data_IF_196863213117
#
_entry.id   IF_196863213117
#
_cell.length_a   1.000
_cell.length_b   1.000
_cell.length_c   1.000
_cell.angle_alpha   90.00
_cell.angle_beta   90.00
_cell.angle_gamma   90.00
#
_symmetry.space_group_name_H-M   'P 1'
#
loop_
_entity.id
_entity.type
_entity.pdbx_description
1 polymer ?
#
# COMPACT_ATOMS: atom_id res chain seq x y z
N UNK A 1 -13.20 -3.06 -21.71
CA UNK A 1 -13.76 -1.49 -21.60
C UNK A 1 -12.64 -0.84 -20.69
N UNK A 2 -11.60 0.04 -21.40
CA UNK A 2 -10.66 0.22 -20.16
C UNK A 2 -10.78 0.74 -18.82
N UNK A 3 -10.53 0.22 -18.01
CA UNK A 3 -10.41 0.40 -16.62
C UNK A 3 -9.52 1.96 -16.63
N UNK A 4 -9.75 3.16 -17.25
CA UNK A 4 -8.79 4.29 -17.64
C UNK A 4 -9.35 5.19 -16.42
N UNK A 5 -8.65 5.46 -15.46
CA UNK A 5 -8.54 6.39 -14.58
C UNK A 5 -7.83 7.52 -15.01
N UNK A 6 -8.52 8.95 -15.07
CA UNK A 6 -7.70 9.76 -15.75
C UNK A 6 -6.86 10.60 -15.04
N UNK A 7 -6.87 10.58 -13.76
CA UNK A 7 -5.49 10.47 -12.81
C UNK A 7 -3.84 9.84 -13.50
N UNK A 8 -2.81 10.94 -12.76
CA UNK A 8 -1.55 10.35 -13.44
C UNK A 8 -1.08 9.00 -12.78
N UNK A 9 -0.36 7.91 -13.42
CA UNK A 9 0.31 7.28 -12.71
C UNK A 9 1.22 7.30 -11.56
N UNK A 10 1.88 8.78 -11.33
CA UNK A 10 2.28 8.99 -10.15
C UNK A 10 1.33 9.23 -8.91
N UNK A 11 0.18 9.96 -9.41
CA UNK A 11 -0.76 10.24 -8.08
C UNK A 11 -1.56 8.40 -7.80
N UNK A 12 -1.35 7.69 -8.69
CA UNK A 12 -1.84 6.34 -8.13
C UNK A 12 -0.69 5.52 -7.65
N UNK A 13 0.35 5.98 -7.38
CA UNK A 13 1.70 4.98 -6.92
C UNK A 13 1.96 5.68 -5.74
N UNK A 14 1.44 7.46 -5.25
CA UNK A 14 1.56 7.66 -4.06
C UNK A 14 0.49 7.03 -3.06
N UNK A 15 -0.66 7.16 -4.34
CA UNK A 15 -2.08 6.62 -3.09
C UNK A 15 -1.76 5.11 -2.81
N UNK A 16 -1.01 4.83 -3.58
CA UNK A 16 -0.70 3.04 -3.10
C UNK A 16 0.27 3.07 -1.86
N UNK A 17 0.93 3.99 -1.87
CA UNK A 17 2.19 4.31 -0.94
C UNK A 17 1.40 4.60 0.38
N UNK A 18 0.40 5.56 0.34
CA UNK A 18 -1.03 6.12 1.68
C UNK A 18 -1.43 5.00 2.21
N UNK A 19 -2.21 3.96 1.00
CA UNK A 19 -2.99 3.21 1.52
C UNK A 19 -2.59 2.00 2.35
N UNK A 20 -0.76 1.58 1.73
CA UNK A 20 -0.03 1.00 2.69
C UNK A 20 0.63 1.58 3.96
N UNK A 21 0.56 2.59 4.22
CA UNK A 21 1.10 3.37 5.57
C UNK A 21 -0.32 3.06 6.43
N UNK A 22 -1.51 3.18 5.56
CA UNK A 22 -2.80 3.61 6.55
C UNK A 22 -3.00 2.03 6.86
N UNK A 23 -2.84 0.57 6.44
CA UNK A 23 -2.67 -0.24 6.61
C UNK A 23 -2.03 -1.34 7.70
N UNK A 24 -0.66 -0.29 7.88
CA UNK A 24 0.01 -0.74 8.90
C UNK A 24 -0.25 -0.13 10.16
N UNK A 25 -1.23 0.60 10.09
CA UNK A 25 -2.28 1.05 11.44
C UNK A 25 -3.21 0.69 11.93
N UNK A 26 -3.97 -0.61 10.54
CA UNK A 26 -5.07 -1.40 10.58
C UNK A 26 -6.10 -0.22 10.46
N UNK A 27 -5.97 0.36 9.64
CA UNK A 27 -7.25 1.21 8.68
C UNK A 27 -7.51 0.14 7.87
N UNK A 28 -9.20 0.56 7.52
CA UNK A 28 -9.93 -0.45 6.71
C UNK A 28 -10.27 0.49 5.60
N UNK A 29 -10.78 -0.61 4.67
CA UNK A 29 -11.74 0.02 3.40
C UNK A 29 -11.03 1.24 2.74
N UNK A 30 -9.62 1.19 2.11
CA UNK A 30 -9.23 2.40 1.33
C UNK A 30 -10.02 2.24 0.11
N UNK A 31 -10.53 3.44 -0.20
CA UNK A 31 -10.95 3.99 -1.52
C UNK A 31 -10.45 4.96 -2.34
N UNK A 32 -9.80 4.68 -3.41
CA UNK A 32 -9.23 5.79 -4.25
C UNK A 32 -10.08 6.29 -5.35
N UNK A 33 -10.60 7.29 -5.31
CA UNK A 33 -11.97 8.01 -6.08
C UNK A 33 -10.97 9.04 -7.28
N UNK A 34 -11.55 9.12 -8.12
CA UNK A 34 -11.34 9.85 -9.46
C UNK A 34 -12.16 11.19 -8.90
N UNK A 35 -11.30 12.20 -8.81
CA UNK A 35 -11.98 13.39 -8.90
C UNK A 35 -11.46 14.97 -10.00
N UNK A 36 -10.55 14.23 -11.19
CA UNK A 36 -9.96 15.21 -11.77
C UNK A 36 -10.95 15.85 -12.87
N UNK A 37 -11.82 14.67 -13.14
CA UNK A 37 -12.88 15.98 -14.21
C UNK A 37 -13.70 16.76 -13.32
N UNK A 38 -13.60 16.61 -11.96
CA UNK A 38 -14.71 17.70 -11.38
C UNK A 38 -13.45 18.86 -10.23
N UNK A 39 -12.13 18.29 -9.96
CA UNK A 39 -12.08 19.37 -9.20
C UNK A 39 -10.60 20.00 -10.05
N UNK A 40 -10.00 21.28 -10.17
CA UNK A 40 -8.67 21.30 -10.63
C UNK A 40 -7.30 20.99 -10.20
N UNK A 41 -7.30 21.37 -8.78
CA UNK A 41 -6.60 21.04 -7.75
C UNK A 41 -6.24 19.63 -7.34
N UNK A 42 -7.01 18.60 -7.45
CA UNK A 42 -6.63 17.26 -7.17
C UNK A 42 -6.94 16.58 -8.17
N UNK A 43 -6.22 15.10 -8.36
CA UNK A 43 -6.75 14.28 -9.52
C UNK A 43 -7.17 13.34 -8.36
N UNK A 44 -7.17 12.98 -7.58
CA UNK A 44 -7.59 11.76 -6.96
C UNK A 44 -7.65 12.06 -5.25
N UNK A 45 -9.07 11.24 -4.57
CA UNK A 45 -8.93 11.15 -2.97
C UNK A 45 -8.65 9.84 -2.57
N UNK A 46 -8.17 9.59 -1.51
CA UNK A 46 -7.62 8.57 -0.88
C UNK A 46 -8.55 8.52 0.25
N UNK A 47 -9.59 7.68 -0.05
CA UNK A 47 -10.48 7.71 1.88
C UNK A 47 -9.72 6.17 2.39
N UNK A 48 -9.93 6.56 3.47
CA UNK A 48 -9.63 5.05 4.99
C UNK A 48 -10.58 5.58 5.81
N UNK A 49 -10.98 4.81 6.64
CA UNK A 49 -11.25 4.42 7.66
C UNK A 49 -10.71 3.91 8.79
N UNK A 50 -10.84 4.41 10.06
CA UNK A 50 -10.23 3.82 11.38
C UNK A 50 -11.63 4.00 12.75
N UNK A 51 -10.77 2.50 13.43
CA UNK A 51 -11.77 2.28 14.73
C UNK A 51 -12.08 3.17 15.48
N UNK A 52 -11.14 4.30 15.62
CA UNK A 52 -11.27 4.82 16.76
C UNK A 52 -10.56 6.95 16.73
N UNK A 53 -10.39 7.38 16.99
CA UNK A 53 -9.96 8.43 17.12
C UNK A 53 -8.73 8.73 17.56
N UNK A 54 -7.80 7.93 18.35
CA UNK A 54 -6.69 7.40 18.34
C UNK A 54 -6.17 6.99 17.10
N UNK A 55 -6.71 6.39 16.72
CA UNK A 55 -6.35 5.26 15.33
C UNK A 55 -6.34 6.41 14.26
N UNK A 56 -7.23 7.15 13.84
CA UNK A 56 -7.80 8.22 12.93
C UNK A 56 -6.13 9.33 12.85
N UNK A 57 -5.64 9.14 14.13
CA UNK A 57 -4.61 10.03 14.47
C UNK A 57 -3.11 9.20 13.71
N UNK A 58 -2.91 7.90 14.43
CA UNK A 58 -2.17 6.96 14.21
C UNK A 58 -1.94 6.65 12.76
N UNK A 59 -3.18 6.85 11.99
CA UNK A 59 -2.93 6.39 10.69
C UNK A 59 -2.38 7.53 9.40
N UNK A 60 -2.87 9.10 10.00
CA UNK A 60 -2.62 9.96 9.34
C UNK A 60 -1.27 10.62 9.50
N UNK A 61 -0.41 10.41 10.74
CA UNK A 61 1.00 10.19 10.82
C UNK A 61 1.40 9.50 10.30
N UNK A 62 1.30 8.14 10.12
CA UNK A 62 2.17 7.11 9.59
C UNK A 62 1.96 7.06 7.90
N UNK A 63 1.17 7.89 7.70
CA UNK A 63 0.77 8.38 6.05
C UNK A 63 1.79 9.80 6.42
N UNK A 64 1.53 10.34 6.98
CA UNK A 64 2.31 11.68 6.26
C UNK A 64 4.15 10.73 6.96
N UNK A 65 4.27 10.28 7.80
CA UNK A 65 5.81 9.83 7.94
C UNK A 65 6.32 9.01 7.15
N UNK A 66 5.42 8.01 6.39
CA UNK A 66 5.76 6.91 5.13
C UNK A 66 6.35 7.89 3.74
N UNK A 67 5.21 8.49 3.63
CA UNK A 67 5.57 9.68 2.10
C UNK A 67 6.49 10.60 2.07
N UNK A 68 6.88 11.20 3.43
CA UNK A 68 8.46 11.95 3.62
C UNK A 68 9.29 11.23 3.67
N UNK A 69 9.35 9.79 4.32
CA UNK A 69 10.51 8.92 4.05
C UNK A 69 11.07 8.68 3.17
N UNK A 70 9.97 7.83 2.16
CA UNK A 70 9.84 7.44 1.01
C UNK A 70 10.13 7.57 -0.47
N UNK A 71 9.48 8.51 -0.20
CA UNK A 71 8.82 9.65 -1.37
C UNK A 71 9.52 11.32 -1.30
N UNK A 72 9.80 11.54 -0.07
CA UNK A 72 10.31 13.09 0.20
C UNK A 72 9.16 14.21 0.17
N UNK A 73 7.90 13.77 0.32
CA UNK A 73 6.56 14.60 0.05
C UNK A 73 6.43 15.00 1.29
N UNK A 74 5.68 16.20 1.25
CA UNK A 74 5.37 16.61 2.38
C UNK A 74 3.97 17.48 2.10
N UNK A 75 2.82 17.01 3.23
CA UNK A 75 1.65 17.64 3.01
C UNK A 75 1.79 19.40 3.29
N UNK A 76 0.80 19.77 1.83
CA UNK A 76 0.72 21.39 1.98
C UNK A 76 0.04 21.87 3.44
N UNK A 77 -1.46 21.06 3.10
CA UNK A 77 -2.48 21.62 4.44
C UNK A 77 -2.32 19.93 5.20
N UNK A 78 -2.70 20.15 6.13
CA UNK A 78 -3.28 19.20 7.44
C UNK A 78 -4.57 19.68 8.35
N UNK A 79 -5.93 19.18 7.99
CA UNK A 79 -7.31 19.58 8.80
C UNK A 79 -7.45 18.61 9.81
N UNK A 80 -7.93 19.01 10.55
CA UNK A 80 -9.32 17.84 11.52
C UNK A 80 -7.65 17.30 12.45
N UNK A 81 -6.50 17.53 12.29
CA UNK A 81 -5.78 16.90 13.23
C UNK A 81 -5.90 16.61 14.85
N UNK A 82 -6.98 17.90 15.31
CA UNK A 82 -6.73 18.19 17.17
C UNK A 82 -8.34 17.32 17.03
N UNK A 83 -8.88 16.84 16.36
CA UNK A 83 -10.61 16.72 16.36
C UNK A 83 -10.50 14.83 16.69
N UNK A 84 -9.67 14.10 15.73
CA UNK A 84 -9.91 12.99 16.31
C UNK A 84 -10.83 12.11 15.33
N UNK A 85 -12.06 12.66 14.71
CA UNK A 85 -12.53 12.31 14.29
C UNK A 85 -12.74 12.22 12.29
N UNK A 86 -11.39 13.09 12.33
CA UNK A 86 -11.18 12.96 10.98
C UNK A 86 -9.98 13.41 11.01
N UNK A 87 -9.36 13.60 9.45
CA UNK A 87 -8.39 13.83 8.93
C UNK A 87 -8.21 14.47 7.52
N UNK A 88 -7.69 15.28 7.04
CA UNK A 88 -7.23 15.67 5.58
C UNK A 88 -6.14 15.93 5.75
N UNK A 89 -5.41 15.44 4.86
CA UNK A 89 -3.95 15.51 4.33
C UNK A 89 -3.61 15.58 2.76
N UNK A 90 -3.19 17.08 2.69
CA UNK A 90 -3.41 17.77 0.92
C UNK A 90 -1.88 17.10 0.52
N UNK A 91 -1.77 16.70 -0.52
CA UNK A 91 -0.20 16.65 -1.14
C UNK A 91 -0.62 17.03 -2.51
N UNK A 92 -1.67 18.08 -2.61
CA UNK A 92 -1.62 18.57 -4.18
C UNK A 92 -2.54 17.45 -4.89
N UNK A 93 -1.68 16.73 -5.89
CA UNK A 93 -2.75 15.99 -6.32
C UNK A 93 -3.65 15.06 -6.24
N UNK A 94 -2.74 14.32 -5.02
CA UNK A 94 -3.77 13.64 -3.96
C UNK A 94 -4.27 14.31 -2.62
N UNK A 95 -5.33 13.95 -2.15
CA UNK A 95 -5.74 14.44 -0.96
C UNK A 95 -6.48 13.05 -0.35
N UNK A 96 -5.79 12.88 0.79
CA UNK A 96 -6.08 11.61 1.44
C UNK A 96 -7.07 12.11 2.80
N UNK A 97 -7.84 11.53 2.98
CA UNK A 97 -9.03 11.31 4.23
C UNK A 97 -9.17 10.22 4.90
N UNK A 98 -8.67 10.99 6.34
CA UNK A 98 -8.82 9.56 7.36
C UNK A 98 -9.90 9.57 8.19
N UNK A 99 -11.26 9.11 8.21
CA UNK A 99 -12.43 8.96 8.95
C UNK A 99 -12.34 8.14 10.01
N UNK A 100 -13.29 8.30 10.99
CA UNK A 100 -13.40 7.36 11.78
C UNK A 100 -14.63 6.73 11.26
N UNK A 101 -15.03 5.73 11.87
CA UNK A 101 -15.94 4.84 11.04
C UNK A 101 -16.98 4.95 11.23
N UNK A 102 -17.80 5.14 12.18
CA UNK A 102 -19.29 5.59 12.61
C UNK A 102 -19.28 7.44 11.53
N UNK A 103 -18.51 7.75 11.51
CA UNK A 103 -18.53 9.69 10.98
C UNK A 103 -17.96 8.94 9.42
N UNK A 104 -17.54 8.44 8.73
CA UNK A 104 -17.72 8.27 7.44
C UNK A 104 -18.91 7.33 6.89
N UNK A 105 -19.89 6.77 7.62
CA UNK A 105 -20.73 6.42 7.34
C UNK A 105 -21.86 7.66 7.32
N UNK A 106 -21.84 8.42 8.27
CA UNK A 106 -22.85 9.19 8.77
C UNK A 106 -22.78 10.57 7.63
N UNK A 107 -21.78 10.77 7.38
CA UNK A 107 -21.60 11.79 6.52
C UNK A 107 -21.69 11.35 4.81
N UNK A 108 -21.43 10.08 4.84
CA UNK A 108 -21.63 9.11 3.54
C UNK A 108 -21.00 9.89 2.52
N UNK A 109 -19.55 10.09 2.82
CA UNK A 109 -18.70 10.88 1.40
C UNK A 109 -18.74 10.35 0.26
N UNK A 110 -18.51 9.46 0.11
CA UNK A 110 -18.74 8.36 -0.98
C UNK A 110 -19.91 8.73 -2.07
N UNK A 111 -21.19 9.72 -1.33
CA UNK A 111 -22.26 9.73 -2.50
C UNK A 111 -22.22 10.53 -3.05
N UNK A 112 -21.19 11.94 -2.04
CA UNK A 112 -20.73 13.44 -2.64
C UNK A 112 -19.86 12.96 -4.17
N UNK A 113 -19.04 11.72 -4.31
CA UNK A 113 -18.33 11.77 -5.46
C UNK A 113 -18.69 10.29 -5.59
N UNK A 114 -20.16 9.85 -5.55
CA UNK A 114 -20.73 9.01 -6.71
C UNK A 114 -20.62 8.28 -7.79
N UNK A 115 -20.49 9.61 -8.58
CA UNK A 115 -20.62 9.19 -9.59
C UNK A 115 -18.94 9.66 -10.30
N UNK A 116 -17.89 9.32 -9.52
CA UNK A 116 -16.97 9.03 -10.12
C UNK A 116 -15.95 7.79 -9.71
N UNK A 117 -15.26 7.26 -11.14
CA UNK A 117 -14.61 6.13 -10.98
C UNK A 117 -13.96 5.49 -9.35
N UNK A 118 -14.13 4.70 -8.93
CA UNK A 118 -13.56 4.37 -7.27
C UNK A 118 -13.02 2.59 -7.79
N UNK A 119 -12.19 2.69 -6.67
CA UNK A 119 -10.72 1.52 -6.55
C UNK A 119 -10.99 1.06 -5.39
N UNK A 120 -11.49 0.29 -5.23
CA UNK A 120 -11.11 -0.31 -3.73
C UNK A 120 -9.35 -1.06 -3.70
N UNK A 121 -8.52 -0.42 -2.78
CA UNK A 121 -7.56 -0.95 -2.65
C UNK A 121 -7.17 -2.04 -1.56
N UNK A 122 -8.31 -2.64 -1.10
CA UNK A 122 -8.10 -3.40 0.02
C UNK A 122 -7.54 -4.93 -0.45
N UNK A 123 -8.06 -4.94 -1.70
CA UNK A 123 -7.93 -6.36 -2.43
C UNK A 123 -6.32 -6.49 -3.24
N UNK A 124 -6.04 -5.58 -3.56
CA UNK A 124 -4.15 -5.42 -3.16
C UNK A 124 -3.21 -5.79 -2.13
N UNK A 125 -4.01 -4.91 -1.72
CA UNK A 125 -3.47 -4.83 -0.14
C UNK A 125 -2.81 -6.22 0.30
N UNK A 126 -3.98 -6.96 0.39
CA UNK A 126 -4.29 -8.32 1.29
C UNK A 126 -3.56 -9.31 -0.01
N UNK A 127 -3.43 -9.12 -1.53
CA UNK A 127 -2.15 -10.14 -2.08
C UNK A 127 -1.24 -9.54 -1.71
N UNK A 128 -0.87 -8.64 -1.63
CA UNK A 128 0.77 -7.87 -1.53
C UNK A 128 1.27 -8.38 -0.18
N UNK A 129 0.33 -8.53 0.77
CA UNK A 129 0.80 -9.27 2.37
C UNK A 129 0.79 -10.37 2.44
N UNK A 130 -0.22 -11.33 1.39
CA UNK A 130 -0.32 -12.14 1.75
C UNK A 130 1.30 -13.35 0.56
N UNK A 131 1.88 -12.35 -0.71
CA UNK A 131 2.33 -13.11 -0.80
C UNK A 131 4.06 -12.46 -0.44
N UNK A 132 4.07 -11.32 0.95
CA UNK A 132 4.88 -11.68 1.46
C UNK A 132 5.26 -12.16 2.68
N UNK A 133 4.05 -13.18 3.06
CA UNK A 133 3.75 -14.20 4.30
C UNK A 133 5.13 -15.07 3.88
N UNK A 134 5.71 -14.92 5.35
CA UNK A 134 6.82 -16.17 5.37
C UNK A 134 6.45 -17.60 4.97
N UNK A 135 5.41 -18.02 5.03
CA UNK A 135 4.99 -19.57 4.56
C UNK A 135 4.71 -19.58 2.83
N UNK A 136 4.59 -18.43 2.66
CA UNK A 136 4.09 -18.29 1.01
C UNK A 136 5.66 -18.24 0.22
N UNK A 137 6.73 -17.34 0.42
CA UNK A 137 7.68 -17.75 0.50
C UNK A 137 8.58 -19.20 0.44
N UNK A 138 8.40 -20.10 1.74
CA UNK A 138 8.87 -20.94 2.21
C UNK A 138 8.42 -21.91 1.19
N UNK A 139 7.23 -22.02 0.86
CA UNK A 139 6.97 -23.05 -0.68
C UNK A 139 7.47 -22.60 -1.90
N UNK A 140 7.15 -21.27 -2.26
CA UNK A 140 8.08 -20.71 -3.16
C UNK A 140 9.38 -21.74 -3.52
N UNK A 141 10.41 -21.56 -2.38
CA UNK A 141 11.56 -22.06 -2.55
C UNK A 141 12.27 -23.24 -2.19
N UNK A 142 10.62 -24.13 -2.03
CA UNK A 142 10.81 -25.76 -2.12
C UNK A 142 10.36 -26.09 -3.17
N UNK A 143 10.09 -25.54 -4.47
CA UNK A 143 9.99 -26.10 -5.53
C UNK A 143 10.10 -25.96 -6.77
N UNK A 144 12.06 -26.12 -6.63
CA UNK A 144 12.80 -25.89 -7.87
C UNK A 144 14.18 -26.74 -7.45
N UNK A 145 14.05 -27.72 -7.12
CA UNK A 145 15.66 -28.64 -6.73
C UNK A 145 15.71 -29.26 -8.18
N UNK A 146 16.61 -28.83 -9.17
CA UNK A 146 17.06 -29.97 -9.94
C UNK A 146 17.92 -30.87 -9.14
N UNK A 147 17.12 -32.01 -9.62
CA UNK A 147 17.31 -33.61 -9.14
C UNK A 147 19.10 -33.55 -10.08
N UNK A 148 20.44 -33.89 -9.68
CA UNK A 148 21.05 -34.06 -10.29
C UNK A 148 21.19 -35.55 -9.91
N UNK A 149 21.34 -36.30 -11.54
CA UNK A 149 21.15 -37.38 -11.45
C UNK A 149 22.50 -38.39 -10.94
N UNK A 150 22.43 -39.63 -10.81
CA UNK A 150 23.53 -40.26 -10.24
C UNK A 150 24.82 -40.78 -11.12
N UNK A 151 25.95 -41.20 -10.47
CA UNK A 151 26.88 -41.51 -10.42
C UNK A 151 27.64 -42.16 -11.48
N UNK A 152 29.17 -42.11 -11.95
CA UNK A 152 29.91 -43.01 -12.58
C UNK A 152 31.25 -42.30 -12.43
N UNK A 153 32.36 -43.08 -11.65
CA UNK A 153 32.61 -44.52 -11.60
C UNK A 153 34.41 -44.28 -11.12
N UNK A 154 34.67 -45.66 -10.43
CA UNK A 154 35.78 -46.19 -10.05
C UNK A 154 37.53 -45.61 -10.75
N UNK A 155 38.14 -45.60 -9.80
CA UNK A 155 39.89 -45.43 -10.73
C UNK A 155 40.73 -45.09 -9.44
N UNK A 156 41.59 -46.17 -8.72
CA UNK A 156 42.44 -46.43 -8.90
C UNK A 156 43.52 -45.44 -7.60
N UNK A 157 44.24 -46.29 -6.92
CA UNK A 157 45.20 -46.13 -6.10
C UNK A 157 46.73 -46.12 -6.43
N UNK A 158 47.22 -44.84 -6.07
CA UNK A 158 48.94 -45.11 -6.08
C UNK A 158 49.33 -42.99 -5.74
N UNK A 159 50.10 -42.53 -5.25
CA UNK A 159 51.02 -42.98 -4.23
C UNK A 159 52.02 -42.02 -3.79
N UNK A 160 52.53 -42.16 -2.53
CA UNK A 160 53.46 -41.02 -1.41
C UNK A 160 54.68 -40.30 -2.86
N UNK A 161 55.02 -39.12 -2.58
CA UNK A 161 55.94 -38.91 -1.93
C UNK A 161 56.28 -37.46 -2.18
N UNK A 162 57.13 -37.18 -0.63
CA UNK A 162 57.38 -36.02 -0.54
C UNK A 162 58.50 -35.07 -1.33
N UNK A 163 58.73 -33.69 -1.34
CA UNK A 163 59.89 -32.69 -2.22
C UNK A 163 59.95 -31.43 -2.58
N UNK A 164 60.23 -31.10 -1.25
CA UNK A 164 61.23 -29.81 -1.58
C UNK A 164 60.39 -28.64 -1.27
#
# INVERSE_FOLDING_TARGET
>A
MGDTVAFSQQTYDVALAAARAAADKIAENPVLVDVSERLVLAEAFLIVSASSARQVNAVGEEIMDQLARNLSMKPTVIEGRSEGRWMLIDYGDLVVHVFAKEDREYYALEKLWADGERRELQAILDEENREASPVVRLAHASGDAPAQGQSQGTGAVSAVDDGQ
#
